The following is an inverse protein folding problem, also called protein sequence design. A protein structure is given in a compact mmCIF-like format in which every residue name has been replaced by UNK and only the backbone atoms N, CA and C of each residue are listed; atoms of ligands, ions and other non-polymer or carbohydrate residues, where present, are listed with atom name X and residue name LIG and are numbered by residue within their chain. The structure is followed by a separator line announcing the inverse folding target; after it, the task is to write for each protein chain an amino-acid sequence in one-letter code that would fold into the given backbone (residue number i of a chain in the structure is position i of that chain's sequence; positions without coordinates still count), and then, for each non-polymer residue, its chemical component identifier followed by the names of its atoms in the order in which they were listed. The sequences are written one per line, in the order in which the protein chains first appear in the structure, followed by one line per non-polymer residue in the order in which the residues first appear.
data_IF_826916035903
#
_entry.id   IF_826916035903
#
_cell.length_a   1.000
_cell.length_b   1.000
_cell.length_c   1.000
_cell.angle_alpha   90.00
_cell.angle_beta   90.00
_cell.angle_gamma   90.00
#
_symmetry.space_group_name_H-M   'P 1'
#
loop_
_entity.id
_entity.type
_entity.pdbx_description
1 polymer ?
#
# COMPACT_ATOMS: atom_id res chain seq x y z
N UNK A 1 51.90 5.22 51.33
CA UNK A 1 53.09 4.57 50.49
C UNK A 1 52.57 3.97 49.33
N UNK A 2 52.18 4.96 48.15
CA UNK A 2 53.55 5.87 48.09
C UNK A 2 54.24 4.92 46.76
N UNK A 3 54.49 5.68 45.53
CA UNK A 3 53.94 6.98 44.42
C UNK A 3 54.22 6.11 43.19
N UNK A 4 53.50 6.62 41.86
CA UNK A 4 54.02 7.83 40.76
C UNK A 4 55.34 7.78 41.04
N UNK A 5 56.08 8.09 39.99
CA UNK A 5 56.02 8.25 38.55
C UNK A 5 56.84 8.42 37.91
N UNK A 6 57.54 9.05 36.63
CA UNK A 6 58.06 8.11 35.38
C UNK A 6 59.11 8.99 35.41
N UNK A 7 60.61 8.37 34.58
CA UNK A 7 61.27 9.34 33.78
C UNK A 7 61.81 8.65 32.53
N UNK A 8 61.30 10.02 31.73
CA UNK A 8 61.79 9.85 30.14
C UNK A 8 63.98 10.24 30.01
N UNK A 9 64.01 10.08 28.86
CA UNK A 9 65.03 10.49 28.21
C UNK A 9 66.54 9.68 27.83
N UNK A 10 66.49 9.43 26.62
CA UNK A 10 67.28 10.09 25.28
C UNK A 10 68.96 10.02 25.61
N UNK A 11 69.64 9.89 24.79
CA UNK A 11 70.09 10.05 23.71
C UNK A 11 71.19 9.14 23.02
N UNK A 12 71.63 8.96 21.69
CA UNK A 12 71.94 8.39 21.25
C UNK A 12 73.19 8.14 20.48
N UNK A 13 73.82 7.15 19.97
CA UNK A 13 74.70 6.87 18.63
C UNK A 13 74.75 5.15 18.54
N UNK A 14 75.38 4.70 17.63
CA UNK A 14 75.71 5.18 16.48
C UNK A 14 75.82 3.82 14.90
N UNK A 15 75.69 4.56 13.40
CA UNK A 15 75.09 3.38 13.07
C UNK A 15 75.91 1.81 12.49
N UNK A 16 75.37 0.78 12.19
CA UNK A 16 76.18 -0.17 11.67
C UNK A 16 75.37 -0.24 10.16
N UNK A 17 76.27 0.67 9.24
CA UNK A 17 76.09 0.33 8.03
C UNK A 17 75.63 -1.49 7.42
N UNK A 18 74.42 -1.67 6.59
CA UNK A 18 74.33 -2.95 6.39
C UNK A 18 75.02 -3.22 5.31
N UNK A 19 75.45 -4.36 4.70
CA UNK A 19 76.20 -4.85 3.73
C UNK A 19 75.07 -4.93 2.58
N UNK A 20 75.69 -4.61 1.19
CA UNK A 20 74.64 -4.36 -0.16
C UNK A 20 73.96 -5.58 -0.31
N UNK A 21 72.78 -5.31 -0.82
CA UNK A 21 71.12 -6.10 -0.75
C UNK A 21 71.71 -7.08 -1.84
N UNK A 22 71.40 -8.34 -1.46
CA UNK A 22 70.72 -8.99 -2.38
C UNK A 22 69.90 -9.02 -4.07
N UNK A 23 69.99 -9.33 -4.48
CA UNK A 23 68.81 -8.96 -5.99
C UNK A 23 67.30 -9.49 -5.84
N UNK A 24 66.73 -8.66 -5.49
CA UNK A 24 65.15 -8.78 -5.72
C UNK A 24 64.97 -9.79 -6.64
N UNK A 25 64.20 -10.90 -6.23
CA UNK A 25 63.50 -11.83 -6.84
C UNK A 25 62.53 -10.62 -7.72
N UNK A 26 62.46 -10.93 -9.05
CA UNK A 26 61.58 -10.30 -9.96
C UNK A 26 60.12 -10.78 -9.80
N UNK A 27 60.08 -9.67 -8.94
CA UNK A 27 57.83 -9.41 -8.82
C UNK A 27 57.17 -10.32 -10.31
N UNK A 28 56.60 -11.10 -9.87
CA UNK A 28 55.23 -11.36 -11.00
C UNK A 28 54.80 -10.89 -12.04
N UNK A 29 54.46 -10.69 -12.94
CA UNK A 29 54.12 -10.04 -13.88
C UNK A 29 52.69 -10.34 -13.46
N UNK A 30 51.59 -8.66 -12.95
CA UNK A 30 50.24 -8.89 -12.46
C UNK A 30 49.39 -9.25 -13.88
N UNK A 31 48.93 -10.62 -14.02
CA UNK A 31 48.36 -10.90 -15.50
C UNK A 31 47.36 -9.28 -16.00
N UNK A 32 46.95 -9.23 -16.81
CA UNK A 32 46.18 -8.51 -17.51
C UNK A 32 45.12 -9.23 -17.59
N UNK A 33 43.79 -9.03 -17.07
CA UNK A 33 42.70 -10.03 -17.06
C UNK A 33 42.48 -9.57 -18.34
N UNK A 34 42.15 -10.62 -19.32
CA UNK A 34 41.30 -10.25 -20.85
C UNK A 34 40.24 -9.62 -20.84
N UNK A 35 39.28 -8.90 -21.44
CA UNK A 35 37.92 -8.27 -21.75
C UNK A 35 37.07 -9.12 -21.36
N UNK A 36 37.67 -10.66 -21.70
CA UNK A 36 36.32 -11.67 -21.87
C UNK A 36 36.30 -11.56 -20.43
N UNK A 37 37.04 -12.07 -19.59
CA UNK A 37 37.28 -12.32 -17.80
C UNK A 37 36.72 -11.50 -17.48
N UNK A 38 37.19 -9.81 -17.64
CA UNK A 38 36.04 -8.42 -17.07
C UNK A 38 34.91 -9.02 -17.79
N UNK A 39 34.38 -9.10 -18.65
CA UNK A 39 32.78 -9.72 -19.24
C UNK A 39 32.52 -10.70 -18.31
N UNK A 40 32.90 -12.00 -18.11
CA UNK A 40 32.47 -13.11 -17.51
C UNK A 40 32.30 -12.62 -15.72
N UNK A 41 33.44 -11.98 -14.97
CA UNK A 41 33.60 -11.28 -13.92
C UNK A 41 32.12 -10.61 -13.62
N UNK A 42 31.81 -9.59 -14.34
CA UNK A 42 30.79 -8.70 -14.25
C UNK A 42 29.60 -9.18 -14.88
N UNK A 43 29.39 -10.21 -15.50
CA UNK A 43 27.98 -11.11 -15.76
C UNK A 43 27.65 -11.64 -14.33
N UNK A 44 28.73 -12.58 -13.82
CA UNK A 44 27.84 -13.27 -12.61
C UNK A 44 27.87 -12.17 -11.47
N UNK A 45 28.69 -10.90 -11.44
CA UNK A 45 28.36 -9.91 -10.63
C UNK A 45 26.80 -9.96 -10.50
N UNK A 46 26.22 -9.41 -11.82
CA UNK A 46 25.18 -8.81 -12.06
C UNK A 46 23.96 -9.89 -11.30
N UNK A 47 24.29 -11.13 -11.49
CA UNK A 47 23.68 -12.19 -11.36
C UNK A 47 23.58 -12.82 -10.50
N UNK A 48 24.72 -12.62 -9.49
CA UNK A 48 24.54 -13.12 -7.79
C UNK A 48 23.96 -11.84 -7.05
N UNK A 49 24.32 -10.48 -7.73
CA UNK A 49 23.49 -9.61 -7.11
C UNK A 49 21.98 -9.36 -7.53
N UNK A 50 21.52 -9.91 -8.87
CA UNK A 50 20.02 -9.75 -8.66
C UNK A 50 19.48 -10.96 -8.27
N UNK A 51 20.49 -12.45 -8.23
CA UNK A 51 19.60 -13.51 -7.54
C UNK A 51 19.86 -13.36 -5.68
N UNK A 52 20.41 -12.64 -5.58
CA UNK A 52 20.66 -12.49 -3.98
C UNK A 52 19.39 -11.04 -3.72
N UNK A 53 19.43 -10.52 -4.47
CA UNK A 53 17.99 -9.19 -4.76
C UNK A 53 16.66 -9.80 -4.65
N UNK A 54 16.63 -10.53 -5.45
CA UNK A 54 15.55 -11.45 -5.78
C UNK A 54 15.17 -12.80 -4.68
N UNK A 55 16.28 -13.29 -4.01
CA UNK A 55 16.01 -14.08 -2.56
C UNK A 55 15.63 -13.52 -1.84
N UNK A 56 16.11 -12.09 -1.76
CA UNK A 56 15.54 -11.14 -0.18
C UNK A 56 14.00 -10.71 -0.28
N UNK A 57 13.60 -10.03 -1.41
CA UNK A 57 12.47 -9.87 -2.15
C UNK A 57 11.18 -11.22 -1.89
N UNK A 58 11.56 -12.71 -2.15
CA UNK A 58 10.70 -13.61 -2.34
C UNK A 58 10.46 -14.01 -0.57
N UNK A 59 11.50 -13.59 0.40
CA UNK A 59 11.45 -14.15 1.55
C UNK A 59 10.65 -12.92 2.27
N UNK A 60 10.58 -11.72 2.12
CA UNK A 60 10.03 -10.70 2.35
C UNK A 60 8.49 -10.80 1.71
N UNK A 61 8.32 -11.03 0.51
CA UNK A 61 7.06 -11.69 0.05
C UNK A 61 5.80 -12.81 0.48
N UNK A 62 7.16 -13.28 1.03
CA UNK A 62 6.34 -15.13 1.82
C UNK A 62 6.33 -14.68 3.02
N UNK A 63 6.83 -13.82 3.70
CA UNK A 63 6.60 -13.16 5.17
C UNK A 63 5.65 -12.00 5.15
N UNK A 64 5.29 -11.31 3.82
CA UNK A 64 3.84 -10.75 3.66
C UNK A 64 2.95 -11.38 3.43
N UNK A 65 2.68 -12.44 2.76
CA UNK A 65 1.82 -13.56 2.54
C UNK A 65 0.82 -14.41 3.78
N UNK A 66 2.20 -14.37 4.50
CA UNK A 66 2.03 -15.36 5.99
C UNK A 66 0.79 -14.54 6.44
N UNK A 67 0.47 -13.78 6.62
CA UNK A 67 -0.92 -12.97 7.73
C UNK A 67 -1.36 -12.77 6.56
N UNK A 68 -2.86 -12.78 7.28
CA UNK A 68 -4.17 -12.45 6.21
C UNK A 68 -4.12 -11.26 5.71
N UNK A 69 -4.20 -10.29 6.42
CA UNK A 69 -3.72 -8.50 6.65
C UNK A 69 -2.62 -8.70 5.59
N UNK A 70 -1.48 -9.10 5.57
CA UNK A 70 -0.46 -8.83 4.71
C UNK A 70 -1.01 -9.12 2.95
N UNK A 71 -2.00 -10.45 3.09
CA UNK A 71 -2.44 -11.04 1.79
C UNK A 71 -3.62 -9.58 1.18
N UNK A 72 -4.47 -9.47 2.38
CA UNK A 72 -5.23 -8.23 2.00
C UNK A 72 -4.94 -7.04 1.65
N UNK A 73 -3.92 -6.78 1.79
CA UNK A 73 -3.42 -5.03 1.82
C UNK A 73 -2.92 -5.30 0.09
N UNK A 74 -1.84 -6.62 0.04
CA UNK A 74 -1.17 -6.86 -1.32
C UNK A 74 -2.43 -7.09 -2.39
N UNK A 75 -3.22 -7.86 -2.61
CA UNK A 75 -4.84 -8.21 -2.88
C UNK A 75 -5.74 -6.55 -3.24
N UNK A 76 -5.66 -5.57 -1.86
CA UNK A 76 -6.45 -4.29 -2.21
C UNK A 76 -5.79 -3.64 -3.25
N UNK A 77 -3.92 -3.43 -2.84
CA UNK A 77 -3.41 -2.50 -4.10
C UNK A 77 -3.32 -3.15 -5.39
N UNK A 78 -3.17 -4.45 -5.37
CA UNK A 78 -3.33 -4.97 -7.38
C UNK A 78 -4.73 -4.88 -7.79
N UNK A 79 -5.68 -5.09 -6.53
CA UNK A 79 -7.11 -4.77 -7.82
C UNK A 79 -7.36 -3.60 -7.89
N UNK A 80 -6.72 -2.41 -7.18
CA UNK A 80 -7.24 -0.85 -7.27
C UNK A 80 -6.29 -0.37 -8.43
N UNK A 81 -4.86 -1.20 -8.51
CA UNK A 81 -4.09 -0.49 -9.91
C UNK A 81 -4.71 -1.49 -10.71
N UNK A 82 -5.32 -2.43 -10.90
CA UNK A 82 -5.84 -2.95 -11.82
C UNK A 82 -7.01 -2.20 -12.75
N UNK A 83 -7.80 -2.15 -11.36
CA UNK A 83 -8.85 -0.67 -12.05
C UNK A 83 -8.51 0.29 -12.86
N UNK A 84 -7.22 1.05 -11.56
CA UNK A 84 -6.83 2.26 -12.85
C UNK A 84 -6.75 1.51 -14.24
N UNK A 85 -5.19 0.92 -14.47
CA UNK A 85 -4.78 0.34 -15.47
C UNK A 85 -5.80 -0.19 -16.48
N UNK A 86 -6.93 -0.85 -16.22
CA UNK A 86 -8.21 -0.48 -17.15
C UNK A 86 -8.76 0.40 -17.63
N UNK A 87 -9.33 1.48 -16.63
CA UNK A 87 -9.75 2.42 -16.75
C UNK A 87 -8.98 3.28 -17.98
N UNK A 88 -7.61 3.46 -17.45
CA UNK A 88 -6.76 4.36 -18.32
C UNK A 88 -6.94 3.72 -19.94
N UNK A 89 -6.73 2.22 -19.78
CA UNK A 89 -6.40 1.64 -21.68
C UNK A 89 -7.95 1.62 -21.64
N UNK A 90 -8.60 1.27 -21.03
CA UNK A 90 -10.14 1.37 -22.10
C UNK A 90 -10.45 3.11 -22.70
N UNK A 91 -9.96 4.32 -22.04
CA UNK A 91 -10.48 5.06 -22.56
C UNK A 91 -9.26 5.72 -24.07
N UNK A 92 -8.00 4.81 -23.70
CA UNK A 92 -7.13 4.69 -24.92
C UNK A 92 -7.68 3.80 -26.63
N UNK A 93 -8.21 2.86 -25.46
CA UNK A 93 -8.59 2.04 -26.12
C UNK A 93 -10.19 2.60 -27.30
N UNK A 94 -10.82 3.14 -26.41
CA UNK A 94 -12.06 3.89 -27.06
C UNK A 94 -11.84 5.00 -28.02
N UNK A 95 -10.31 6.16 -27.51
CA UNK A 95 -10.32 7.44 -28.69
C UNK A 95 -9.58 6.43 -29.61
N UNK A 96 -8.85 5.43 -29.71
CA UNK A 96 -8.16 4.90 -30.86
C UNK A 96 -9.37 4.06 -31.83
N UNK A 97 -10.30 3.72 -31.49
CA UNK A 97 -11.40 2.88 -31.94
C UNK A 97 -12.40 4.31 -32.46
N UNK A 98 -12.24 5.36 -32.07
CA UNK A 98 -13.07 6.47 -32.16
C UNK A 98 -12.57 7.12 -33.40
N UNK A 99 -11.07 7.28 -33.54
CA UNK A 99 -10.11 8.13 -34.47
C UNK A 99 -10.36 7.38 -35.49
N UNK A 100 -10.11 5.95 -35.51
CA UNK A 100 -10.03 5.15 -37.00
C UNK A 100 -11.38 5.00 -37.69
N UNK A 101 -12.52 4.91 -36.69
CA UNK A 101 -13.97 5.15 -37.08
C UNK A 101 -14.29 6.11 -37.66
N UNK A 102 -13.25 7.79 -37.38
CA UNK A 102 -13.53 9.06 -38.32
C UNK A 102 -12.66 9.14 -39.34
N UNK A 103 -11.81 8.03 -39.43
CA UNK A 103 -10.60 8.35 -40.65
C UNK A 103 -11.56 7.65 -41.58
N UNK A 104 -11.94 6.35 -41.34
CA UNK A 104 -12.55 5.77 -42.00
C UNK A 104 -14.15 6.35 -43.14
N UNK A 105 -14.66 6.88 -41.89
CA UNK A 105 -15.74 7.88 -42.41
C UNK A 105 -15.60 8.67 -43.40
N UNK A 106 -14.34 9.61 -43.01
CA UNK A 106 -14.07 10.75 -43.95
C UNK A 106 -13.44 10.42 -44.85
N UNK A 107 -12.98 9.13 -45.03
CA UNK A 107 -12.40 8.47 -46.53
C UNK A 107 -13.74 7.81 -47.50
N UNK A 108 -14.80 7.41 -46.54
CA UNK A 108 -15.75 7.16 -47.35
C UNK A 108 -16.87 8.57 -47.62
N UNK A 109 -16.86 9.43 -47.28
CA UNK A 109 -17.75 10.86 -47.52
C UNK A 109 -17.52 10.77 -48.82
N UNK A 110 -16.53 10.76 -49.69
CA UNK A 110 -16.80 11.08 -50.87
C UNK A 110 -16.64 10.14 -51.78
N UNK A 111 -17.03 9.08 -51.22
CA UNK A 111 -17.41 7.83 -52.25
C UNK A 111 -18.79 6.85 -51.83
N UNK A 112 -19.99 7.59 -50.86
CA UNK A 112 -20.98 6.79 -50.67
C UNK A 112 -21.62 7.75 -51.10
N UNK A 113 -22.76 7.40 -51.80
CA UNK A 113 -23.87 8.40 -52.64
C UNK A 113 -24.68 8.42 -50.98
N UNK A 114 -25.76 9.61 -51.61
CA UNK A 114 -26.37 9.91 -50.32
C UNK A 114 -27.54 9.06 -49.35
N UNK A 115 -27.50 8.26 -48.51
CA UNK A 115 -28.45 6.88 -48.20
C UNK A 115 -27.96 5.96 -48.03
N UNK A 116 -26.52 5.74 -48.61
CA UNK A 116 -25.37 4.57 -48.46
C UNK A 116 -25.05 4.15 -47.43
N UNK A 117 -25.51 2.97 -46.75
CA UNK A 117 -24.33 2.92 -45.29
C UNK A 117 -23.32 1.94 -45.89
N UNK A 118 -22.38 1.97 -45.04
CA UNK A 118 -21.19 1.59 -45.35
C UNK A 118 -21.09 0.58 -44.26
N UNK A 119 -20.98 -0.65 -43.91
CA UNK A 119 -21.03 -1.83 -42.88
C UNK A 119 -19.43 -2.33 -42.99
N UNK A 120 -18.33 -1.97 -42.75
CA UNK A 120 -16.80 -2.42 -43.28
C UNK A 120 -16.55 -3.18 -41.71
N UNK A 121 -16.36 -4.49 -41.92
CA UNK A 121 -15.51 -5.12 -41.04
C UNK A 121 -14.19 -5.16 -40.57
N UNK A 122 -13.31 -4.60 -40.19
CA UNK A 122 -11.81 -4.08 -40.23
C UNK A 122 -11.43 -4.63 -39.43
N UNK A 123 -9.95 -6.12 -39.28
CA UNK A 123 -9.71 -6.51 -38.73
C UNK A 123 -8.88 -5.59 -37.76
N UNK A 124 -9.15 -5.67 -36.31
CA UNK A 124 -8.22 -4.20 -35.69
C UNK A 124 -6.81 -4.64 -35.21
N UNK A 125 -5.88 -4.13 -35.71
CA UNK A 125 -4.24 -3.96 -35.16
C UNK A 125 -4.11 -4.27 -34.44
N UNK A 126 -3.41 -5.32 -34.63
CA UNK A 126 -2.95 -6.23 -33.35
C UNK A 126 -2.68 -5.29 -31.91
N UNK A 127 -1.85 -4.12 -32.01
CA UNK A 127 -1.84 -3.84 -30.71
C UNK A 127 -3.11 -3.08 -30.42
N UNK A 128 -4.13 -2.68 -30.61
CA UNK A 128 -5.45 -2.31 -30.39
C UNK A 128 -6.30 -4.20 -29.29
N UNK A 129 -6.18 -5.26 -30.58
CA UNK A 129 -6.14 -6.52 -29.39
C UNK A 129 -6.14 -6.86 -28.44
N UNK A 130 -4.33 -6.88 -28.29
CA UNK A 130 -3.65 -6.43 -26.79
C UNK A 130 -4.35 -5.80 -25.99
N UNK A 131 -4.65 -4.55 -26.39
CA UNK A 131 -5.26 -3.60 -25.62
C UNK A 131 -6.65 -3.74 -24.82
N UNK A 132 -7.34 -4.30 -26.00
CA UNK A 132 -8.61 -4.77 -25.40
C UNK A 132 -8.33 -6.42 -24.31
N UNK A 133 -7.49 -7.20 -24.83
CA UNK A 133 -6.82 -8.47 -23.76
C UNK A 133 -6.83 -7.91 -22.66
N UNK A 134 -5.65 -6.88 -22.14
CA UNK A 134 -5.04 -6.16 -21.13
C UNK A 134 -6.18 -5.48 -20.30
N UNK A 135 -7.16 -5.04 -20.78
CA UNK A 135 -8.48 -4.35 -20.21
C UNK A 135 -9.35 -5.54 -19.88
N UNK A 136 -9.81 -6.71 -20.79
CA UNK A 136 -10.70 -7.47 -20.44
C UNK A 136 -9.98 -8.24 -19.12
N UNK A 137 -9.21 -8.76 -19.53
CA UNK A 137 -8.15 -9.94 -18.30
C UNK A 137 -7.98 -8.77 -16.70
N UNK A 138 -7.37 -7.38 -16.94
CA UNK A 138 -7.51 -6.44 -15.96
C UNK A 138 -8.66 -6.79 -14.90
N UNK A 139 -9.86 -6.42 -15.51
CA UNK A 139 -10.88 -6.37 -15.06
C UNK A 139 -11.60 -7.78 -14.76
N UNK A 140 -11.23 -8.92 -15.55
CA UNK A 140 -11.77 -10.16 -14.74
C UNK A 140 -10.67 -10.82 -13.27
N UNK A 141 -9.60 -10.05 -13.49
CA UNK A 141 -8.70 -10.50 -12.20
C UNK A 141 -8.80 -9.43 -10.93
N UNK A 142 -9.10 -8.46 -11.36
CA UNK A 142 -10.10 -7.06 -10.48
C UNK A 142 -11.07 -7.85 -9.81
N UNK A 143 -12.22 -8.23 -10.22
CA UNK A 143 -13.20 -8.63 -10.11
C UNK A 143 -13.57 -10.02 -8.87
N UNK A 144 -12.46 -10.45 -9.58
CA UNK A 144 -11.96 -12.00 -9.04
C UNK A 144 -11.33 -11.72 -7.66
N UNK A 145 -10.56 -10.53 -7.62
CA UNK A 145 -9.84 -10.29 -6.35
C UNK A 145 -10.95 -9.53 -4.89
N UNK A 146 -11.86 -8.42 -5.99
CA UNK A 146 -12.55 -8.07 -5.01
C UNK A 146 -13.55 -9.37 -4.61
N UNK A 147 -14.01 -9.98 -4.74
CA UNK A 147 -14.81 -11.35 -4.32
C UNK A 147 -14.96 -11.95 -3.67
N UNK A 148 -13.07 -12.59 -3.70
CA UNK A 148 -12.41 -13.05 -2.82
C UNK A 148 -12.03 -12.04 -1.31
N UNK A 149 -11.95 -11.01 -1.66
CA UNK A 149 -11.75 -9.66 -0.44
C UNK A 149 -12.83 -9.80 0.33
N UNK A 150 -14.23 -9.64 -0.16
CA UNK A 150 -15.45 -9.46 0.14
C UNK A 150 -15.89 -11.01 0.84
N UNK A 151 -15.46 -11.67 0.55
CA UNK A 151 -15.49 -13.66 1.20
C UNK A 151 -14.84 -13.69 2.38
N UNK A 152 -13.54 -13.01 2.79
CA UNK A 152 -13.15 -13.33 3.68
C UNK A 152 -13.09 -12.30 4.79
N UNK A 153 -13.93 -11.24 4.39
CA UNK A 153 -14.22 -10.09 5.25
C UNK A 153 -15.69 -10.15 5.60
N UNK A 154 -16.32 -11.75 5.67
CA UNK A 154 -17.51 -12.49 6.23
C UNK A 154 -17.23 -12.42 7.58
N UNK A 155 -16.14 -13.09 8.17
CA UNK A 155 -15.79 -13.26 9.28
C UNK A 155 -15.22 -12.39 10.14
N UNK A 156 -15.14 -11.11 9.57
CA UNK A 156 -15.06 -9.15 10.19
C UNK A 156 -15.80 -8.75 11.32
N UNK A 157 -16.89 -9.53 11.46
CA UNK A 157 -18.09 -9.33 12.80
C UNK A 157 -16.90 -9.78 13.97
N UNK A 158 -16.44 -10.97 13.99
CA UNK A 158 -15.85 -11.68 14.89
C UNK A 158 -14.57 -11.01 15.80
N UNK A 159 -13.72 -9.79 14.47
CA UNK A 159 -12.79 -9.38 15.00
C UNK A 159 -13.68 -8.14 15.73
N UNK A 160 -14.45 -7.47 14.99
CA UNK A 160 -14.97 -6.31 15.87
C UNK A 160 -15.72 -6.99 17.34
N UNK A 161 -16.19 -7.65 17.31
CA UNK A 161 -16.25 -7.98 18.68
C UNK A 161 -15.48 -7.91 20.01
N UNK A 162 -14.19 -8.64 19.11
CA UNK A 162 -12.62 -8.52 19.94
C UNK A 162 -12.81 -6.92 19.95
N UNK A 163 -12.45 -6.13 19.61
CA UNK A 163 -12.26 -4.93 19.74
C UNK A 163 -13.12 -3.82 20.45
N UNK A 164 -14.58 -4.50 20.36
CA UNK A 164 -15.34 -4.23 21.06
C UNK A 164 -15.31 -4.29 22.54
N UNK A 165 -15.32 -5.68 22.63
CA UNK A 165 -14.68 -6.36 23.75
C UNK A 165 -13.57 -5.88 24.48
N UNK A 166 -12.15 -5.55 23.93
CA UNK A 166 -11.14 -4.89 24.19
C UNK A 166 -11.58 -3.54 25.10
N UNK A 167 -12.06 -2.90 24.06
CA UNK A 167 -12.48 -1.13 24.50
C UNK A 167 -13.26 -1.15 25.84
N UNK A 168 -14.33 -2.45 25.64
CA UNK A 168 -15.03 -2.35 27.27
C UNK A 168 -14.23 -2.79 27.98
N UNK A 169 -13.38 -3.64 28.54
CA UNK A 169 -12.81 -4.15 29.55
C UNK A 169 -11.54 -3.62 29.91
N UNK A 170 -11.38 -2.08 29.29
CA UNK A 170 -10.31 -1.72 29.46
C UNK A 170 -11.00 0.06 29.51
N UNK A 171 -11.55 0.19 30.40
CA UNK A 171 -12.22 1.76 31.29
C UNK A 171 -11.25 2.45 31.30
N UNK A 172 -12.06 3.68 31.13
CA UNK A 172 -11.46 4.95 31.18
C UNK A 172 -11.17 4.96 32.86
N UNK A 173 -9.76 5.54 33.27
CA UNK A 173 -9.50 5.71 34.80
C UNK A 173 -9.95 7.19 35.26
N UNK A 174 -10.59 7.48 36.32
CA UNK A 174 -11.77 8.18 36.99
C UNK A 174 -10.63 9.73 36.53
N UNK A 175 -9.07 10.00 36.56
CA UNK A 175 -8.92 10.63 35.95
C UNK A 175 -8.19 11.03 35.04
N UNK A 176 -8.93 10.24 33.89
CA UNK A 176 -8.80 10.15 32.60
C UNK A 176 -8.54 11.91 31.78
N UNK A 177 -7.79 12.33 31.30
CA UNK A 177 -7.60 13.21 30.15
C UNK A 177 -8.66 13.84 29.63
N UNK A 178 -9.13 14.71 29.42
CA UNK A 178 -10.42 15.29 28.36
C UNK A 178 -9.96 14.82 26.58
N UNK A 179 -8.31 14.45 26.50
CA UNK A 179 -8.22 13.67 25.39
C UNK A 179 -8.80 12.45 25.30
N UNK A 180 -8.66 11.54 26.22
CA UNK A 180 -8.77 9.92 26.26
C UNK A 180 -10.03 9.53 26.73
N UNK A 181 -11.25 10.97 26.95
CA UNK A 181 -12.24 10.34 26.60
C UNK A 181 -13.34 10.51 25.31
N UNK A 182 -12.26 11.62 24.76
CA UNK A 182 -12.55 12.11 23.65
C UNK A 182 -12.16 11.16 22.50
N UNK A 183 -11.04 10.27 22.71
CA UNK A 183 -10.85 9.27 21.70
C UNK A 183 -11.53 8.15 22.23
N UNK A 184 -12.04 7.74 23.07
CA UNK A 184 -12.58 7.02 23.40
C UNK A 184 -14.11 6.88 23.11
N UNK A 185 -14.86 7.99 22.89
CA UNK A 185 -16.42 8.58 22.14
C UNK A 185 -15.99 8.21 20.64
N UNK A 186 -15.24 8.42 20.30
CA UNK A 186 -14.37 8.04 18.57
C UNK A 186 -14.01 6.62 18.12
N UNK A 187 -13.34 5.84 19.24
CA UNK A 187 -13.39 4.72 19.56
C UNK A 187 -14.76 3.78 19.41
N UNK A 188 -15.59 4.54 19.86
CA UNK A 188 -16.92 3.71 19.98
C UNK A 188 -17.65 3.87 18.61
N UNK A 189 -17.72 4.87 18.82
CA UNK A 189 -18.30 5.54 16.94
C UNK A 189 -17.88 4.68 15.77
N UNK A 190 -16.53 4.51 15.83
CA UNK A 190 -15.80 3.50 14.97
C UNK A 190 -16.59 2.08 14.90
N UNK A 191 -16.50 1.31 16.30
CA UNK A 191 -17.03 0.15 16.14
C UNK A 191 -18.39 -0.02 15.92
N UNK A 192 -19.07 0.95 16.40
CA UNK A 192 -20.56 1.06 16.03
C UNK A 192 -20.55 1.24 13.97
N UNK A 193 -20.00 2.03 13.55
CA UNK A 193 -19.89 2.18 12.21
C UNK A 193 -18.95 1.15 11.51
N UNK A 194 -18.56 0.50 12.00
CA UNK A 194 -17.42 -1.10 11.24
C UNK A 194 -18.80 -2.05 11.60
N UNK A 195 -19.50 -2.14 12.58
CA UNK A 195 -20.50 -3.29 13.00
C UNK A 195 -21.53 -3.13 11.80
N UNK A 196 -22.30 -1.78 11.45
CA UNK A 196 -23.36 -1.26 10.81
C UNK A 196 -23.03 -1.87 9.28
N UNK A 197 -21.49 -1.74 9.11
CA UNK A 197 -20.54 -1.90 7.59
C UNK A 197 -21.02 -3.22 7.48
N UNK A 198 -20.40 -4.08 8.72
CA UNK A 198 -19.81 -5.54 7.79
C UNK A 198 -21.26 -6.01 8.08
N UNK A 199 -22.49 -5.62 8.67
CA UNK A 199 -23.46 -6.44 8.70
C UNK A 199 -24.39 -6.75 7.68
N UNK A 200 -24.11 -5.43 7.20
CA UNK A 200 -25.14 -5.11 5.70
C UNK A 200 -24.30 -5.76 4.94
N UNK A 201 -23.10 -5.16 4.52
CA UNK A 201 -21.84 -6.06 3.89
C UNK A 201 -22.26 -7.65 3.60
N UNK A 202 -22.19 -8.02 4.34
CA UNK A 202 -22.31 -9.61 4.78
C UNK A 202 -23.70 -9.86 4.27
N UNK A 203 -25.03 -9.34 4.20
CA UNK A 203 -26.35 -9.86 3.77
C UNK A 203 -26.18 -9.14 2.42
N UNK A 204 -25.50 -8.17 1.94
CA UNK A 204 -25.95 -8.11 0.74
C UNK A 204 -24.51 -9.00 -0.10
N UNK A 205 -23.52 -9.22 0.07
CA UNK A 205 -22.87 -10.37 -0.60
C UNK A 205 -23.57 -11.40 -0.49
N UNK A 206 -23.93 -12.06 0.72
CA UNK A 206 -24.58 -12.91 0.60
C UNK A 206 -26.07 -13.28 -0.17
N UNK A 207 -26.21 -11.99 -0.30
CA UNK A 207 -27.96 -11.85 -1.06
C UNK A 207 -27.17 -12.17 -2.73
N UNK A 208 -25.94 -11.54 -2.95
CA UNK A 208 -25.88 -11.28 -4.44
C UNK A 208 -25.16 -12.39 -5.01
N UNK A 209 -24.79 -13.46 -3.89
CA UNK A 209 -24.26 -15.18 -4.11
C UNK A 209 -25.44 -16.21 -4.17
N UNK A 210 -27.25 -15.65 -3.86
CA UNK A 210 -28.17 -16.08 -3.72
C UNK A 210 -28.55 -17.09 -2.42
N UNK A 211 -27.33 -16.89 -1.53
CA UNK A 211 -27.40 -17.14 -0.33
C UNK A 211 -28.67 -17.43 0.60
N UNK A 212 -29.30 -16.19 0.14
CA UNK A 212 -30.69 -15.93 0.92
C UNK A 212 -31.66 -16.09 -0.17
N UNK A 213 -32.57 -17.21 0.45
CA UNK A 213 -33.68 -17.86 -0.45
C UNK A 213 -35.16 -17.28 0.36
N UNK A 214 -34.93 -16.27 1.14
CA UNK A 214 -36.47 -15.90 1.71
C UNK A 214 -37.14 -14.93 0.68
N UNK A 215 -38.50 -14.94 0.93
CA UNK A 215 -39.29 -14.39 -0.14
C UNK A 215 -38.99 -12.45 -0.28
N UNK A 216 -38.45 -12.03 1.11
CA UNK A 216 -38.02 -10.36 1.03
C UNK A 216 -36.36 -10.19 0.09
N UNK A 217 -35.72 -11.82 -0.21
CA UNK A 217 -34.58 -11.04 -0.77
C UNK A 217 -34.47 -12.37 -2.07
N UNK A 218 -35.53 -12.77 -2.72
CA UNK A 218 -35.80 -12.94 -4.31
C UNK A 218 -36.60 -12.24 -4.75
N UNK A 219 -36.23 -12.12 -6.20
CA UNK A 219 -37.03 -11.52 -7.01
C UNK A 219 -36.60 -9.50 -7.53
N UNK A 220 -37.13 -9.08 -7.78
CA UNK A 220 -37.40 -7.52 -8.26
C UNK A 220 -36.96 -6.68 -6.97
N UNK A 221 -37.96 -7.41 -5.89
CA UNK A 221 -37.55 -6.61 -4.36
C UNK A 221 -36.28 -7.56 -3.51
N UNK A 222 -36.00 -7.79 -3.86
CA UNK A 222 -34.50 -9.05 -2.83
C UNK A 222 -33.37 -7.85 -3.97
N UNK A 223 -33.53 -7.56 -5.07
CA UNK A 223 -32.13 -6.60 -6.01
C UNK A 223 -32.40 -5.60 -5.51
N UNK A 224 -33.63 -4.90 -5.39
CA UNK A 224 -33.65 -3.14 -4.59
C UNK A 224 -33.03 -3.39 -3.19
N UNK A 225 -33.25 -4.96 -2.26
CA UNK A 225 -32.97 -4.32 -0.94
C UNK A 225 -31.75 -4.36 -0.71
N UNK A 226 -30.81 -5.55 -1.95
CA UNK A 226 -29.31 -5.96 -1.57
C UNK A 226 -28.68 -4.18 -2.13
N UNK A 227 -29.17 -3.92 -2.96
CA UNK A 227 -28.75 -2.52 -3.56
C UNK A 227 -28.48 -1.37 -2.29
N UNK A 228 -29.77 -1.14 -1.65
CA UNK A 228 -29.75 -0.55 -0.41
C UNK A 228 -28.80 -1.42 0.37
N UNK A 229 -29.07 -2.12 0.67
CA UNK A 229 -27.92 -2.76 2.47
C UNK A 229 -25.98 -2.28 1.52
N UNK A 230 -26.00 -2.43 0.48
CA UNK A 230 -25.14 -1.81 -0.47
C UNK A 230 -24.68 -0.40 -0.41
N UNK A 231 -25.53 0.42 -0.33
CA UNK A 231 -25.43 1.85 -0.61
C UNK A 231 -25.48 2.23 1.33
N UNK A 232 -26.47 1.72 2.27
CA UNK A 232 -25.97 1.92 3.62
C UNK A 232 -24.42 1.19 3.95
N UNK A 233 -23.98 0.22 3.61
CA UNK A 233 -23.10 -0.10 4.17
C UNK A 233 -21.75 0.83 3.93
N UNK A 234 -22.14 1.13 2.59
CA UNK A 234 -20.72 2.18 2.13
C UNK A 234 -21.00 3.49 2.66
N UNK A 235 -22.42 3.81 2.94
CA UNK A 235 -22.37 5.62 4.22
C UNK A 235 -21.83 4.94 5.88
N UNK A 236 -21.82 3.81 6.26
CA UNK A 236 -21.25 3.26 7.70
C UNK A 236 -20.15 3.55 7.25
N UNK A 237 -19.36 3.25 6.07
CA UNK A 237 -18.08 3.09 6.20
C UNK A 237 -17.28 4.62 6.09
N UNK A 238 -18.11 5.24 5.36
CA UNK A 238 -17.87 6.72 4.86
C UNK A 238 -18.16 7.79 6.65
N UNK A 239 -19.00 7.20 7.40
CA UNK A 239 -18.75 7.70 8.55
C UNK A 239 -17.50 7.45 9.36
N UNK A 240 -17.33 5.79 9.50
CA UNK A 240 -15.78 5.46 9.55
C UNK A 240 -14.50 6.32 9.58
N UNK A 241 -14.80 6.71 8.10
CA UNK A 241 -13.39 7.34 7.72
C UNK A 241 -13.40 8.81 8.43
N UNK A 242 -14.57 9.28 8.74
CA UNK A 242 -14.98 10.76 8.81
C UNK A 242 -14.17 10.37 10.41
N UNK A 243 -14.73 9.23 11.13
CA UNK A 243 -14.14 9.41 12.46
C UNK A 243 -12.85 8.96 12.66
N UNK A 244 -12.23 8.52 11.83
CA UNK A 244 -10.73 8.21 11.73
C UNK A 244 -10.19 9.50 11.55
N UNK A 245 -10.44 10.18 10.80
CA UNK A 245 -10.22 12.00 9.77
C UNK A 245 -10.15 12.39 11.56
N UNK A 246 -11.26 12.47 12.19
CA UNK A 246 -11.26 13.67 13.46
C UNK A 246 -9.84 12.88 14.21
N UNK A 247 -10.10 11.67 14.59
CA UNK A 247 -9.25 10.64 15.39
C UNK A 247 -7.78 11.25 15.28
N UNK A 248 -7.38 11.35 14.18
CA UNK A 248 -5.84 11.89 13.78
C UNK A 248 -6.34 13.62 14.07
N UNK A 249 -7.13 13.98 13.79
CA UNK A 249 -6.89 15.35 13.81
C UNK A 249 -6.89 15.61 15.88
N UNK A 250 -7.41 14.76 16.87
CA UNK A 250 -7.51 15.07 17.79
C UNK A 250 -5.93 14.93 18.10
N UNK A 251 -5.69 13.71 17.98
CA UNK A 251 -4.06 13.10 18.28
C UNK A 251 -3.40 14.10 17.66
N UNK A 252 -3.13 14.83 16.94
CA UNK A 252 -2.12 15.85 16.15
C UNK A 252 -2.33 17.06 17.10
N UNK A 253 -3.39 17.77 17.45
CA UNK A 253 -3.96 18.86 17.79
C UNK A 253 -3.39 18.71 19.55
N UNK A 254 -3.28 17.52 20.55
CA UNK A 254 -2.68 17.40 21.54
C UNK A 254 -1.50 16.87 22.10
N UNK A 255 -0.50 16.77 20.57
CA UNK A 255 0.80 16.48 20.59
C UNK A 255 1.56 18.12 20.07
N UNK A 256 0.98 18.98 19.67
CA UNK A 256 1.40 20.06 20.04
C UNK A 256 1.61 20.63 21.25
N UNK A 257 0.54 20.40 22.38
CA UNK A 257 0.39 20.93 23.56
C UNK A 257 1.65 20.08 24.53
N UNK A 258 2.03 18.88 24.16
CA UNK A 258 3.00 18.54 25.35
C UNK A 258 4.45 19.38 25.19
N UNK A 259 4.87 19.82 26.66
CA UNK A 259 5.75 20.60 26.54
C UNK A 259 7.20 20.28 26.12
N UNK A 260 7.69 20.61 24.97
CA UNK A 260 9.77 19.94 24.27
C UNK A 260 10.23 20.09 25.91
N UNK A 261 10.18 18.94 26.17
CA UNK A 261 10.95 18.57 27.45
C UNK A 261 12.83 18.90 26.93
N UNK A 262 13.38 19.36 27.33
CA UNK A 262 14.57 20.39 27.44
C UNK A 262 15.63 18.86 27.14
N UNK A 263 16.94 19.59 26.85
CA UNK A 263 17.91 18.91 26.57
C UNK A 263 18.47 19.12 27.55
N UNK A 264 18.89 17.74 28.27
CA UNK A 264 19.15 17.92 29.61
C UNK A 264 20.84 17.06 29.00
N UNK A 265 21.80 17.39 29.61
CA UNK A 265 22.90 17.27 29.13
C UNK A 265 23.34 15.91 29.95
N UNK A 266 23.90 14.56 29.10
CA UNK A 266 24.44 13.80 30.12
C UNK A 266 24.69 12.40 29.04
N UNK A 267 25.98 11.64 28.79
CA UNK A 267 26.18 10.25 28.66
C UNK A 267 25.90 9.57 27.92
N UNK A 268 26.67 8.43 27.54
CA UNK A 268 26.36 7.47 26.21
C UNK A 268 24.64 6.60 26.34
N UNK A 269 23.88 6.50 27.88
CA UNK A 269 22.54 5.95 27.85
C UNK A 269 22.02 6.98 27.49
N UNK A 270 22.00 8.51 27.68
CA UNK A 270 20.81 8.91 27.38
C UNK A 270 21.20 9.22 25.61
N UNK A 271 22.17 9.14 25.08
CA UNK A 271 22.30 8.64 23.35
C UNK A 271 21.43 7.84 23.05
N UNK A 272 21.46 6.50 23.57
CA UNK A 272 20.90 5.10 23.17
C UNK A 272 19.01 5.79 24.05
N UNK A 273 18.56 6.04 24.42
CA UNK A 273 17.21 6.60 24.81
C UNK A 273 16.69 7.73 23.83
N UNK A 274 17.62 8.83 23.70
CA UNK A 274 17.60 9.67 22.67
C UNK A 274 17.38 9.18 21.21
N UNK A 275 17.91 8.12 20.73
CA UNK A 275 17.70 7.41 19.33
C UNK A 275 16.88 6.56 19.46
N UNK A 276 16.40 5.98 20.48
CA UNK A 276 14.91 5.15 20.54
C UNK A 276 13.79 5.80 20.52
N UNK A 277 14.22 7.29 21.38
CA UNK A 277 12.62 8.47 21.60
C UNK A 277 12.26 8.67 20.10
N UNK A 278 13.66 9.16 19.47
CA UNK A 278 13.69 9.33 17.84
C UNK A 278 13.43 8.30 17.33
N UNK A 279 13.51 7.15 16.96
CA UNK A 279 13.09 6.07 16.38
C UNK A 279 11.52 5.86 16.23
N UNK A 280 11.46 5.99 17.66
CA UNK A 280 9.86 6.23 18.29
C UNK A 280 8.65 7.40 17.65
N UNK A 281 9.37 8.33 17.50
CA UNK A 281 9.03 10.08 17.43
C UNK A 281 8.62 9.71 15.94
N UNK A 282 9.55 9.07 14.92
CA UNK A 282 10.13 8.83 13.52
C UNK A 282 8.56 7.50 13.23
N UNK A 283 8.61 6.72 13.52
CA UNK A 283 7.69 5.87 14.18
C UNK A 283 6.18 6.18 13.66
N UNK A 284 6.32 7.00 15.11
CA UNK A 284 4.79 7.37 15.80
C UNK A 284 4.10 8.73 14.10
N UNK A 285 5.26 9.38 13.77
CA UNK A 285 4.84 10.39 12.98
C UNK A 285 4.44 9.54 11.59
N UNK A 286 5.38 8.59 10.92
CA UNK A 286 5.11 7.91 10.00
C UNK A 286 3.86 7.01 9.54
N UNK A 287 3.23 6.67 11.25
CA UNK A 287 2.19 5.82 11.10
C UNK A 287 1.25 6.85 10.93
N UNK A 288 1.24 8.10 11.54
CA UNK A 288 -0.28 9.21 11.11
C UNK A 288 -0.11 9.69 10.07
N UNK A 289 1.14 10.08 9.19
CA UNK A 289 0.89 9.72 7.76
C UNK A 289 0.34 9.29 7.19
N UNK A 290 0.76 8.06 7.20
CA UNK A 290 0.10 6.84 6.56
C UNK A 290 -1.20 6.66 6.86
N UNK A 291 -1.81 6.74 7.88
CA UNK A 291 -3.23 6.93 8.36
C UNK A 291 -4.01 8.08 7.34
N UNK A 292 -3.43 9.60 8.12
CA UNK A 292 -4.03 10.30 6.58
C UNK A 292 -4.30 9.99 5.73
N UNK A 293 -2.73 9.83 4.59
CA UNK A 293 -2.97 9.02 3.30
C UNK A 293 -4.13 8.33 2.82
N UNK A 294 -3.99 7.25 3.61
CA UNK A 294 -4.29 6.02 3.36
C UNK A 294 -6.21 6.95 3.29
N UNK A 295 -6.50 7.44 4.59
CA UNK A 295 -7.92 7.77 4.72
C UNK A 295 -8.80 9.33 3.77
N UNK A 296 -7.86 10.02 3.31
CA UNK A 296 -7.40 10.81 2.48
C UNK A 296 -8.03 10.16 1.30
N UNK A 297 -7.54 9.08 1.11
CA UNK A 297 -7.52 8.40 -0.10
C UNK A 297 -9.24 7.69 -0.51
N UNK A 298 -9.55 7.06 0.71
CA UNK A 298 -10.63 6.31 1.17
C UNK A 298 -12.00 7.24 0.81
N UNK A 299 -11.82 8.41 1.57
CA UNK A 299 -12.81 9.45 1.74
C UNK A 299 -13.86 9.70 0.48
N UNK A 300 -13.02 10.66 -0.94
CA UNK A 300 -13.58 10.51 -1.85
C UNK A 300 -14.51 9.08 -2.64
N UNK A 301 -13.58 7.87 -2.29
CA UNK A 301 -14.49 6.51 -2.94
C UNK A 301 -15.93 6.47 -1.57
N UNK A 302 -15.24 6.33 -0.32
CA UNK A 302 -16.69 6.26 0.60
C UNK A 302 -17.68 6.68 0.11
N UNK A 303 -17.95 7.74 -0.34
CA UNK A 303 -18.88 8.96 -0.67
C UNK A 303 -19.37 8.56 -1.94
N UNK A 304 -18.54 8.28 -2.75
CA UNK A 304 -18.54 7.70 -4.23
C UNK A 304 -19.42 6.57 -4.18
N UNK A 305 -19.22 5.69 -3.28
CA UNK A 305 -20.30 4.05 -3.33
C UNK A 305 -21.21 4.32 -2.02
N UNK A 306 -21.52 5.54 -1.43
CA UNK A 306 -22.46 5.73 -0.76
C UNK A 306 -23.73 6.90 -1.58
N UNK A 307 -23.61 6.74 -2.70
CA UNK A 307 -24.55 7.63 -4.08
C UNK A 307 -24.96 6.59 -4.66
N UNK A 308 -25.95 6.55 -5.29
CA UNK A 308 -26.94 5.50 -6.14
C UNK A 308 -26.06 5.93 -7.58
N UNK A 309 -25.02 7.26 -7.74
CA UNK A 309 -25.18 7.22 -9.07
C UNK A 309 -23.48 7.31 -9.37
N UNK A 310 -22.67 7.16 -8.18
CA UNK A 310 -21.44 7.20 -8.01
C UNK A 310 -20.89 8.72 -8.47
N UNK A 311 -19.66 8.74 -6.96
CA UNK A 311 -18.93 10.61 -7.44
C UNK A 311 -18.22 10.51 -8.63
N UNK A 312 -17.18 9.43 -8.29
CA UNK A 312 -15.61 9.53 -8.59
C UNK A 312 -16.41 8.78 -9.96
N UNK A 313 -15.67 8.96 -11.50
CA UNK A 313 -15.31 7.72 -12.39
C UNK A 313 -14.14 6.38 -12.02
N UNK A 314 -14.26 5.83 -12.76
CA UNK A 314 -13.84 4.13 -12.37
C UNK A 314 -11.94 4.93 -12.27
N UNK A 315 -11.24 5.37 -13.04
CA UNK A 315 -10.03 6.29 -13.34
C UNK A 315 -10.16 6.90 -11.78
N UNK A 316 -10.50 7.43 -11.40
CA UNK A 316 -10.50 8.18 -9.47
C UNK A 316 -10.47 6.76 -8.51
N UNK A 317 -11.26 6.16 -8.63
CA UNK A 317 -11.96 4.74 -7.67
C UNK A 317 -10.38 4.16 -7.40
N UNK A 318 -9.65 3.94 -8.74
CA UNK A 318 -8.95 3.16 -9.50
C UNK A 318 -7.58 3.85 -8.59
N UNK A 319 -7.49 4.97 -8.51
CA UNK A 319 -6.20 6.09 -8.18
C UNK A 319 -6.14 6.02 -7.00
N UNK A 320 -7.38 6.36 -6.21
CA UNK A 320 -7.47 6.57 -5.20
C UNK A 320 -7.34 5.09 -3.90
N UNK A 321 -8.03 4.18 -4.36
CA UNK A 321 -7.41 2.83 -4.08
C UNK A 321 -6.44 2.26 -3.76
N UNK A 322 -5.37 2.42 -5.37
CA UNK A 322 -4.37 2.49 -5.42
C UNK A 322 -3.53 3.46 -4.20
N UNK A 323 -3.60 4.65 -4.10
CA UNK A 323 -2.60 5.14 -3.23
C UNK A 323 -3.20 4.61 -1.46
N UNK A 324 -4.20 4.54 -1.41
CA UNK A 324 -4.87 3.55 -0.30
C UNK A 324 -4.14 2.39 0.51
N UNK A 325 -4.38 1.37 -0.82
CA UNK A 325 -3.56 0.48 -0.82
C UNK A 325 -2.45 0.10 -0.08
N UNK A 326 -1.53 1.09 -1.41
CA UNK A 326 -0.41 1.54 -1.31
C UNK A 326 0.53 2.20 -0.06
N UNK A 327 0.01 2.39 0.36
CA UNK A 327 -0.02 3.54 1.44
C UNK A 327 0.03 2.63 3.08
N UNK A 328 -1.19 0.90 3.11
CA UNK A 328 -0.96 0.14 4.24
C UNK A 328 0.55 -0.68 3.52
N UNK A 329 0.16 -0.86 2.17
CA UNK A 329 1.35 -2.25 1.81
C UNK A 329 2.92 -1.94 1.69
N UNK A 330 2.91 -0.37 2.25
CA UNK A 330 4.72 0.34 2.33
C UNK A 330 5.14 0.01 3.67
N UNK A 331 3.61 0.02 4.56
CA UNK A 331 3.76 -0.39 6.10
C UNK A 331 4.12 -1.92 6.47
N UNK A 332 3.12 -3.00 5.58
CA UNK A 332 2.69 -4.27 6.03
C UNK A 332 4.37 -4.46 5.46
N UNK A 333 4.69 -3.74 4.50
CA UNK A 333 6.36 -4.20 3.46
C UNK A 333 7.47 -3.98 4.51
N UNK A 334 7.60 -2.88 4.68
CA UNK A 334 8.50 -2.21 6.01
C UNK A 334 8.18 -3.58 7.07
N UNK A 335 7.09 -4.10 7.87
CA UNK A 335 7.35 -5.11 9.28
C UNK A 335 7.93 -6.14 8.71
N UNK A 336 8.00 -6.52 7.12
CA UNK A 336 8.77 -8.02 6.54
C UNK A 336 10.21 -7.98 6.80
N UNK A 337 10.78 -5.96 6.96
CA UNK A 337 12.45 -6.25 6.98
C UNK A 337 12.81 -6.91 7.58
#
# INVERSE_FOLDING_TARGET
MDEQHPESTTIPSDPTIPPPAAPEKPSHPRQRLSNIQKLRILLIRYLTKTAHSTDRKLIRLSKLLSTPSGTDVLLCTISYTLTLTRALLSRLLERRLAYIATDIAQKADGVLLPGETLIASLPAPTSTKVMAQVVGSSKALAETISDYRIFVRLWGVVGLYTWARGTYCTPLSGDASGKEKVLRKLTWAAIASCVGFQVLENGAYLSSKGALTTASWTGDVGKARENQWWLWSSRFWAVYVGVELVRLGVVRYYKEDEPREGSGDGEKEDKIKREERSREKKLENWLWWKDLASNMAYAPMTVHWSMEKGLLSDWGVGACGMVAGGALLADAWRKTA
#
